data_IF_961861845252
#
_entry.id   IF_961861845252
#
_cell.length_a   1.000
_cell.length_b   1.000
_cell.length_c   1.000
_cell.angle_alpha   90.00
_cell.angle_beta   90.00
_cell.angle_gamma   90.00
#
_symmetry.space_group_name_H-M   'P 1'
#
loop_
_entity.id
_entity.type
_entity.pdbx_description
1 polymer ?
#
# COMPACT_ATOMS: atom_id res chain seq x y z
N UNK A 1 -41.84 -6.25 38.14
CA UNK A 1 -41.34 -6.72 39.38
C UNK A 1 -40.56 -5.52 39.73
N UNK A 2 -41.03 -4.82 40.78
CA UNK A 2 -41.13 -3.70 41.78
C UNK A 2 -39.43 -3.08 41.71
N UNK A 3 -39.39 -1.55 41.81
CA UNK A 3 -38.16 -0.61 41.32
C UNK A 3 -38.53 -0.66 43.57
N UNK A 4 -36.73 -0.07 43.88
CA UNK A 4 -37.04 0.60 45.16
C UNK A 4 -36.77 2.19 45.02
N UNK A 5 -37.21 2.66 45.65
CA UNK A 5 -36.95 4.18 45.61
C UNK A 5 -35.94 4.31 46.71
N UNK A 6 -35.15 4.62 47.49
CA UNK A 6 -34.59 5.70 48.78
C UNK A 6 -33.83 7.13 48.31
N UNK A 7 -34.72 8.09 48.77
CA UNK A 7 -34.73 8.81 49.86
C UNK A 7 -33.30 9.82 50.32
N UNK A 8 -33.59 10.84 50.18
CA UNK A 8 -32.24 12.19 50.31
C UNK A 8 -32.93 12.40 51.96
N UNK A 9 -31.93 12.66 52.78
CA UNK A 9 -32.21 13.78 53.91
C UNK A 9 -32.37 14.77 53.96
N UNK A 10 -33.00 15.58 54.06
CA UNK A 10 -33.76 17.72 54.13
C UNK A 10 -32.36 17.62 55.32
N UNK A 11 -31.86 19.30 54.88
CA UNK A 11 -31.33 20.24 55.97
C UNK A 11 -32.53 20.73 56.31
N UNK A 12 -32.39 21.33 57.96
CA UNK A 12 -33.40 22.15 58.34
C UNK A 12 -32.47 23.37 58.14
N UNK A 13 -33.28 25.08 58.91
CA UNK A 13 -33.06 26.03 59.07
C UNK A 13 -33.04 26.50 60.40
N UNK A 14 -31.69 27.46 60.58
CA UNK A 14 -32.07 28.25 61.54
C UNK A 14 -30.49 29.62 62.15
N UNK A 15 -30.71 30.21 61.97
CA UNK A 15 -31.41 31.58 62.78
C UNK A 15 -30.51 32.53 63.06
N UNK A 16 -30.55 33.78 62.50
CA UNK A 16 -30.03 35.26 62.66
C UNK A 16 -30.77 35.17 64.13
N UNK A 17 -29.68 36.47 65.21
CA UNK A 17 -29.61 37.42 64.74
C UNK A 17 -28.26 38.22 66.09
N UNK A 18 -28.14 39.61 65.42
CA UNK A 18 -28.13 40.45 66.41
C UNK A 18 -26.86 40.87 67.22
N UNK A 19 -26.27 41.69 67.10
CA UNK A 19 -26.69 43.44 67.66
C UNK A 19 -24.75 43.62 67.92
N UNK A 20 -24.64 44.76 67.48
CA UNK A 20 -24.79 46.46 67.86
C UNK A 20 -23.19 46.26 69.09
N UNK A 21 -22.78 47.65 68.36
CA UNK A 21 -22.55 49.17 69.04
C UNK A 21 -21.45 49.38 69.81
N UNK A 22 -21.24 50.01 69.62
CA UNK A 22 -20.10 51.07 70.38
C UNK A 22 -18.92 51.65 70.38
N UNK A 23 -18.74 52.59 69.98
CA UNK A 23 -18.64 54.38 69.74
C UNK A 23 -17.48 54.81 70.50
N UNK A 24 -16.67 55.73 69.94
CA UNK A 24 -15.92 57.12 71.06
C UNK A 24 -14.91 56.69 71.02
N UNK A 25 -13.96 57.87 71.13
CA UNK A 25 -13.79 59.15 70.91
C UNK A 25 -12.53 59.90 70.62
N UNK A 26 -11.97 60.75 69.63
CA UNK A 26 -11.93 61.71 69.87
C UNK A 26 -10.25 62.51 70.61
N UNK A 27 -9.33 63.25 69.79
CA UNK A 27 -8.34 63.80 70.22
C UNK A 27 -7.68 64.17 68.85
N UNK A 28 -8.17 65.73 68.30
CA UNK A 28 -8.04 67.10 68.48
C UNK A 28 -6.02 67.50 69.02
N UNK A 29 -5.72 68.24 67.86
CA UNK A 29 -5.03 69.45 67.96
C UNK A 29 -3.80 69.76 66.91
N UNK A 30 -4.06 70.13 66.10
CA UNK A 30 -3.78 71.52 65.89
C UNK A 30 -2.17 71.69 65.02
N UNK A 31 -2.20 72.04 64.32
CA UNK A 31 -2.01 73.28 63.44
C UNK A 31 -0.28 73.84 63.05
N UNK A 32 -0.15 74.27 61.60
CA UNK A 32 0.70 75.43 61.37
C UNK A 32 1.86 74.35 60.23
N UNK A 33 1.31 74.89 58.80
CA UNK A 33 1.75 76.13 58.36
C UNK A 33 2.78 75.27 57.62
N UNK A 34 2.65 75.38 56.36
CA UNK A 34 3.29 76.88 55.44
C UNK A 34 4.21 76.33 54.24
N UNK A 35 3.83 76.37 53.14
CA UNK A 35 5.04 76.45 52.12
C UNK A 35 5.31 75.20 51.38
N UNK A 36 5.70 75.08 50.10
CA UNK A 36 5.59 76.12 49.06
C UNK A 36 5.76 74.72 48.16
N UNK A 37 5.27 75.23 46.79
CA UNK A 37 5.05 74.59 45.59
C UNK A 37 6.25 73.61 45.04
N UNK A 38 6.16 72.70 44.80
CA UNK A 38 7.05 72.08 43.20
C UNK A 38 6.38 71.27 43.26
N UNK A 39 5.43 71.65 41.93
CA UNK A 39 4.66 70.78 40.60
C UNK A 39 5.95 70.16 40.06
N UNK A 40 6.28 68.54 40.70
CA UNK A 40 6.65 67.81 39.84
C UNK A 40 6.14 67.37 38.71
N UNK A 41 6.91 67.19 37.61
CA UNK A 41 5.97 66.71 36.00
C UNK A 41 5.46 65.40 36.41
N UNK A 42 4.47 65.02 36.03
CA UNK A 42 3.84 63.73 36.00
C UNK A 42 5.55 62.76 35.55
N UNK A 43 5.49 61.83 36.74
CA UNK A 43 6.85 60.58 36.21
C UNK A 43 6.19 60.18 34.86
N UNK A 44 6.84 60.01 34.04
CA UNK A 44 6.39 59.28 32.65
C UNK A 44 6.40 57.80 33.37
N UNK A 45 5.41 57.29 33.32
CA UNK A 45 5.38 55.88 33.46
C UNK A 45 6.49 54.97 32.67
N UNK A 46 7.49 54.58 33.71
CA UNK A 46 8.64 54.13 33.06
C UNK A 46 7.73 53.02 32.18
N UNK A 47 8.38 52.68 31.01
CA UNK A 47 7.94 52.22 29.82
C UNK A 47 8.20 50.81 29.77
N UNK A 48 7.41 49.64 30.00
CA UNK A 48 7.74 48.44 30.20
C UNK A 48 8.68 48.00 29.63
N UNK A 49 9.10 47.48 29.53
CA UNK A 49 10.74 46.69 28.55
C UNK A 49 10.04 46.14 27.80
N UNK A 50 9.99 46.74 26.57
CA UNK A 50 9.68 46.19 25.46
C UNK A 50 10.00 45.05 25.05
N UNK A 51 9.34 43.41 24.86
CA UNK A 51 9.55 42.40 24.60
C UNK A 51 10.03 42.12 22.97
N UNK A 52 11.64 41.57 22.77
CA UNK A 52 11.91 41.47 21.63
C UNK A 52 11.34 40.18 20.98
N UNK A 53 10.89 40.39 19.88
CA UNK A 53 10.39 39.83 18.70
C UNK A 53 10.65 39.27 17.42
N UNK A 54 10.58 38.34 16.72
CA UNK A 54 10.85 38.60 15.72
C UNK A 54 9.92 38.40 14.73
N UNK A 55 9.43 39.07 13.43
CA UNK A 55 8.48 38.88 12.65
C UNK A 55 8.33 38.55 11.12
N UNK A 56 7.51 38.21 10.81
CA UNK A 56 7.55 37.22 9.57
C UNK A 56 5.91 37.49 8.96
N UNK A 57 6.04 37.35 7.62
CA UNK A 57 4.81 37.64 6.82
C UNK A 57 3.74 35.85 6.34
N UNK A 58 2.96 35.79 6.24
CA UNK A 58 2.10 34.59 5.70
C UNK A 58 3.03 34.38 4.42
N UNK A 59 2.63 32.95 4.39
CA UNK A 59 3.60 32.55 3.28
C UNK A 59 2.88 31.54 2.26
N UNK A 60 2.16 32.07 1.13
CA UNK A 60 1.84 31.13 0.16
C UNK A 60 2.82 29.36 0.46
N UNK A 61 2.60 28.04 0.64
CA UNK A 61 3.39 27.13 0.80
C UNK A 61 1.95 26.24 0.02
N UNK A 62 2.79 24.99 -1.10
CA UNK A 62 1.66 23.95 -1.41
C UNK A 62 1.92 23.08 -0.73
N UNK A 63 0.48 22.11 -0.05
CA UNK A 63 0.23 21.79 0.93
C UNK A 63 -0.01 20.37 0.27
N UNK A 64 0.49 19.02 0.58
CA UNK A 64 0.05 18.12 -0.42
C UNK A 64 -1.47 17.26 0.74
N UNK A 65 -2.27 17.39 -0.70
CA UNK A 65 -3.74 16.93 -0.09
C UNK A 65 -3.25 15.25 -0.25
N UNK A 66 -3.77 14.73 0.81
CA UNK A 66 -3.85 13.06 0.67
C UNK A 66 -5.25 12.37 1.58
N UNK A 67 -5.07 11.32 0.61
CA UNK A 67 -6.57 10.60 1.61
C UNK A 67 -5.77 9.05 2.36
N UNK A 68 -5.65 9.13 3.62
CA UNK A 68 -5.75 8.36 4.36
C UNK A 68 -6.26 6.40 4.14
N UNK A 69 -5.86 5.67 4.17
CA UNK A 69 -6.54 4.40 4.46
C UNK A 69 -5.94 3.56 5.11
N UNK A 70 -6.27 2.28 5.02
CA UNK A 70 -5.81 1.54 5.87
C UNK A 70 -6.16 -0.04 5.10
N UNK A 71 -5.49 -1.27 4.82
CA UNK A 71 -5.84 -2.35 4.35
C UNK A 71 -4.66 -3.19 4.18
N UNK A 72 -4.82 -4.80 4.18
CA UNK A 72 -3.97 -5.86 3.96
C UNK A 72 -3.48 -6.07 2.82
N UNK A 73 -2.28 -5.95 3.06
CA UNK A 73 -1.20 -6.29 1.66
C UNK A 73 -1.48 -8.15 1.23
N UNK A 74 -1.77 -8.29 -0.26
CA UNK A 74 -2.33 -9.56 -0.20
C UNK A 74 -1.29 -10.10 -1.74
N UNK A 75 -1.13 -11.33 -2.03
CA UNK A 75 -1.05 -11.38 -3.45
C UNK A 75 -1.53 -10.88 -4.27
N UNK A 76 -1.08 -10.39 -5.59
CA UNK A 76 -1.64 -9.82 -6.71
C UNK A 76 -2.67 -10.79 -7.64
N UNK A 77 -1.99 -12.27 -7.56
CA UNK A 77 -2.88 -13.34 -7.89
C UNK A 77 -1.91 -14.39 -7.01
N UNK A 78 -2.52 -15.09 -6.62
CA UNK A 78 -2.66 -16.85 -6.55
C UNK A 78 -2.55 -17.60 -7.39
N UNK A 79 -2.01 -18.84 -8.03
CA UNK A 79 -2.09 -19.96 -8.43
C UNK A 79 -2.19 -20.86 -7.25
N UNK A 80 -3.08 -21.81 -7.78
CA UNK A 80 -3.81 -23.40 -7.00
C UNK A 80 -3.05 -24.10 -7.81
N UNK A 81 -1.90 -24.95 -7.73
CA UNK A 81 -1.47 -26.33 -8.38
C UNK A 81 -2.36 -27.28 -7.89
N UNK A 82 -2.84 -28.00 -8.58
CA UNK A 82 -3.79 -28.97 -7.84
C UNK A 82 -2.87 -30.25 -8.90
N UNK A 83 -3.48 -31.29 -8.75
CA UNK A 83 -3.15 -32.84 -8.68
C UNK A 83 -4.15 -32.49 -10.36
N UNK A 84 -3.19 -33.05 -11.31
CA UNK A 84 -4.07 -33.76 -12.69
C UNK A 84 -4.64 -34.89 -12.93
N UNK A 85 -3.76 -35.62 -12.19
CA UNK A 85 -3.88 -37.21 -11.77
C UNK A 85 -4.74 -37.57 -10.79
N UNK A 86 -5.29 -38.80 -11.09
CA UNK A 86 -6.33 -39.40 -10.02
C UNK A 86 -5.64 -41.00 -9.74
N UNK A 87 -5.71 -41.01 -8.42
CA UNK A 87 -5.40 -42.40 -7.80
C UNK A 87 -3.92 -42.88 -7.86
N UNK A 88 -2.86 -41.65 -8.07
CA UNK A 88 -1.48 -42.21 -8.10
C UNK A 88 -0.91 -41.46 -7.05
N UNK A 89 -0.49 -42.42 -5.94
CA UNK A 89 0.42 -41.77 -5.10
C UNK A 89 1.66 -41.07 -5.79
N UNK A 90 1.93 -39.50 -4.64
CA UNK A 90 3.01 -38.78 -4.78
C UNK A 90 4.28 -39.26 -4.09
N UNK A 91 5.17 -39.77 -5.49
CA UNK A 91 6.60 -40.23 -5.24
C UNK A 91 7.29 -39.16 -4.81
N UNK A 92 7.48 -37.63 -4.90
CA UNK A 92 8.49 -37.32 -4.75
C UNK A 92 7.67 -35.50 -4.50
N UNK A 93 8.51 -34.78 -3.78
CA UNK A 93 7.77 -32.83 -3.66
C UNK A 93 9.44 -32.70 -3.80
N UNK A 94 9.15 -31.38 -4.67
CA UNK A 94 11.00 -31.14 -4.63
C UNK A 94 11.03 -29.77 -4.45
N UNK A 95 9.53 -28.84 -3.99
CA UNK A 95 10.05 -27.31 -3.07
C UNK A 95 9.18 -27.55 -2.18
N UNK A 96 9.53 -26.25 -1.38
CA UNK A 96 9.05 -26.20 0.14
C UNK A 96 8.38 -24.72 -0.06
N UNK A 97 7.69 -24.30 1.18
CA UNK A 97 7.38 -23.24 1.02
C UNK A 97 8.39 -21.90 1.48
N UNK A 98 8.36 -20.73 0.40
CA UNK A 98 9.24 -19.88 0.43
C UNK A 98 9.96 -19.67 -0.64
N UNK A 99 10.39 -21.50 -1.37
CA UNK A 99 10.94 -21.71 -2.50
C UNK A 99 10.64 -20.55 -4.04
N UNK A 100 11.94 -19.76 -4.42
CA UNK A 100 10.94 -19.11 -5.68
C UNK A 100 11.30 -20.58 -6.69
N UNK A 101 9.94 -20.45 -8.09
CA UNK A 101 10.23 -21.71 -8.74
C UNK A 101 9.78 -20.86 -9.87
N UNK A 102 10.34 -21.36 -10.90
CA UNK A 102 10.22 -20.95 -12.89
C UNK A 102 9.24 -22.11 -13.46
N UNK A 103 8.24 -20.78 -14.36
CA UNK A 103 7.27 -21.84 -14.91
C UNK A 103 7.81 -23.03 -15.72
N UNK A 104 7.12 -23.92 -15.71
CA UNK A 104 7.11 -25.17 -16.31
C UNK A 104 8.09 -26.44 -15.29
N UNK A 105 9.00 -25.53 -14.04
CA UNK A 105 9.74 -26.16 -12.77
C UNK A 105 8.54 -27.50 -12.57
N UNK A 106 9.16 -28.39 -12.53
CA UNK A 106 8.73 -29.62 -11.81
C UNK A 106 8.86 -29.50 -10.10
N UNK A 107 7.69 -29.41 -9.28
CA UNK A 107 7.51 -29.41 -8.12
C UNK A 107 7.52 -30.66 -7.86
N UNK A 108 6.80 -31.34 -8.16
CA UNK A 108 6.24 -32.65 -7.70
C UNK A 108 6.57 -33.49 -8.67
N UNK A 109 6.35 -35.01 -8.34
CA UNK A 109 6.36 -36.46 -8.89
C UNK A 109 5.46 -37.38 -8.35
N UNK A 110 4.60 -37.68 -8.84
CA UNK A 110 3.41 -38.81 -8.83
C UNK A 110 4.48 -40.31 -9.49
N UNK A 111 4.12 -41.63 -9.03
CA UNK A 111 4.31 -42.86 -9.48
C UNK A 111 4.32 -43.33 -10.81
N UNK A 112 4.83 -43.15 -11.85
CA UNK A 112 4.41 -43.07 -13.27
C UNK A 112 4.76 -44.59 -13.56
N UNK A 113 5.11 -45.72 -13.12
CA UNK A 113 5.17 -46.96 -13.29
C UNK A 113 3.98 -47.48 -13.57
N UNK A 114 2.69 -47.23 -13.91
CA UNK A 114 1.55 -48.08 -14.43
C UNK A 114 1.43 -47.03 -15.88
N UNK A 115 1.68 -45.73 -15.50
CA UNK A 115 1.41 -44.63 -16.84
C UNK A 115 2.46 -45.07 -17.96
N UNK A 116 3.81 -45.12 -17.41
CA UNK A 116 4.70 -45.61 -18.35
C UNK A 116 4.57 -46.81 -19.01
N UNK A 117 3.75 -48.18 -18.14
CA UNK A 117 3.44 -49.52 -18.64
C UNK A 117 2.74 -49.14 -20.12
N UNK A 118 1.24 -48.56 -19.47
CA UNK A 118 -0.08 -47.81 -20.63
C UNK A 118 0.93 -47.43 -21.91
N UNK A 119 2.04 -46.45 -21.69
CA UNK A 119 2.80 -45.93 -22.66
C UNK A 119 3.47 -46.77 -23.62
N UNK A 120 4.06 -47.80 -23.14
CA UNK A 120 4.76 -48.53 -24.44
C UNK A 120 3.78 -49.45 -24.48
N UNK A 121 2.60 -50.34 -23.76
CA UNK A 121 1.53 -51.09 -24.32
C UNK A 121 1.27 -50.38 -25.48
N UNK A 122 0.58 -48.97 -25.61
CA UNK A 122 0.22 -48.40 -26.21
C UNK A 122 1.05 -48.01 -27.82
N UNK A 123 2.54 -48.18 -27.56
CA UNK A 123 3.52 -48.04 -28.40
C UNK A 123 3.45 -49.24 -29.10
N UNK A 124 3.25 -50.41 -28.60
CA UNK A 124 3.53 -51.75 -29.13
C UNK A 124 2.55 -52.13 -30.32
N UNK A 125 1.07 -51.19 -29.86
CA UNK A 125 -0.05 -51.77 -30.21
C UNK A 125 -0.01 -50.44 -32.02
N UNK A 126 0.98 -49.11 -31.87
CA UNK A 126 0.39 -48.53 -33.10
C UNK A 126 2.06 -48.97 -33.61
N UNK A 127 3.09 -49.88 -33.73
CA UNK A 127 3.96 -50.58 -34.12
C UNK A 127 3.48 -51.83 -34.35
N UNK A 128 2.11 -52.59 -34.19
CA UNK A 128 0.94 -53.66 -34.92
C UNK A 128 0.70 -52.81 -35.64
N UNK A 129 -0.29 -51.71 -35.66
CA UNK A 129 -1.25 -51.06 -36.50
C UNK A 129 -0.30 -50.81 -38.13
N UNK A 130 1.03 -50.26 -37.49
CA UNK A 130 2.50 -49.97 -38.66
C UNK A 130 2.12 -50.65 -39.64
N UNK A 131 2.72 -52.07 -39.12
CA UNK A 131 3.31 -53.48 -39.67
C UNK A 131 2.01 -53.73 -40.02
N UNK A 132 0.62 -53.28 -40.06
CA UNK A 132 -0.79 -54.10 -40.61
C UNK A 132 -1.11 -52.98 -41.90
N UNK A 133 -1.11 -51.55 -41.92
CA UNK A 133 -1.25 -50.81 -42.50
C UNK A 133 0.16 -51.33 -43.98
N UNK A 134 1.42 -51.42 -43.53
CA UNK A 134 2.45 -51.15 -44.59
C UNK A 134 2.06 -52.91 -45.40
N UNK A 135 1.63 -53.94 -44.34
CA UNK A 135 1.25 -55.15 -45.28
C UNK A 135 0.33 -54.67 -46.39
N UNK A 136 -1.19 -53.94 -45.95
CA UNK A 136 -1.78 -53.59 -46.52
C UNK A 136 -1.98 -53.16 -47.60
N UNK A 137 -0.96 -51.89 -47.62
CA UNK A 137 -0.73 -51.05 -48.55
C UNK A 137 0.69 -51.72 -49.84
N UNK A 138 1.30 -52.41 -49.56
CA UNK A 138 1.78 -53.35 -50.26
C UNK A 138 1.17 -54.36 -51.57
N UNK A 139 -0.19 -55.08 -50.61
CA UNK A 139 -0.97 -55.46 -51.18
C UNK A 139 -1.93 -54.51 -52.23
N UNK A 140 -1.99 -53.17 -51.40
CA UNK A 140 -3.01 -52.67 -52.61
C UNK A 140 -2.14 -51.90 -53.81
N UNK A 141 -0.50 -51.73 -53.55
CA UNK A 141 -0.02 -51.64 -54.66
C UNK A 141 0.24 -52.10 -55.58
N UNK A 142 1.04 -53.42 -55.03
CA UNK A 142 0.44 -54.75 -56.15
C UNK A 142 -0.77 -54.87 -57.10
N UNK A 143 -1.90 -54.84 -56.37
CA UNK A 143 -3.31 -55.05 -56.94
C UNK A 143 -3.44 -53.41 -58.20
N UNK A 144 -2.81 -52.45 -57.88
CA UNK A 144 -3.20 -51.19 -58.39
C UNK A 144 -1.74 -51.08 -59.78
N UNK A 145 -0.89 -52.26 -59.67
CA UNK A 145 -0.26 -52.70 -60.79
C UNK A 145 -0.29 -53.62 -61.95
N UNK A 146 -1.10 -54.30 -61.21
CA UNK A 146 -2.09 -55.53 -61.94
C UNK A 146 -3.47 -55.09 -62.68
N UNK A 147 -3.52 -54.23 -62.30
CA UNK A 147 -5.00 -53.46 -62.65
C UNK A 147 -4.98 -53.44 -63.96
N UNK A 148 -3.65 -52.73 -64.86
CA UNK A 148 -3.81 -52.63 -66.19
C UNK A 148 -3.43 -53.99 -67.28
N UNK A 149 -3.34 -54.97 -66.55
CA UNK A 149 -3.17 -56.65 -67.00
C UNK A 149 -3.63 -57.52 -67.00
N UNK A 150 -5.50 -57.23 -66.90
CA UNK A 150 -6.51 -57.88 -66.26
C UNK A 150 -6.37 -58.74 -65.26
N UNK A 151 -5.02 -58.76 -65.07
CA UNK A 151 -5.05 -59.98 -63.88
C UNK A 151 -5.99 -60.76 -62.47
N UNK A 152 -6.17 -59.36 -62.63
CA UNK A 152 -7.22 -59.27 -61.39
C UNK A 152 -8.35 -58.49 -61.49
N UNK A 153 -10.14 -58.96 -60.50
CA UNK A 153 -11.24 -58.35 -60.60
C UNK A 153 -10.87 -57.13 -60.29
N UNK A 154 -11.96 -56.47 -60.79
CA UNK A 154 -12.26 -55.25 -60.15
C UNK A 154 -13.00 -54.85 -58.86
N UNK A 155 -13.61 -55.93 -58.00
CA UNK A 155 -13.74 -56.15 -57.04
C UNK A 155 -12.50 -56.70 -56.50
N UNK A 156 -11.54 -57.47 -56.70
CA UNK A 156 -10.40 -57.93 -55.86
C UNK A 156 -9.50 -56.31 -55.80
N UNK A 157 -9.55 -55.83 -56.21
CA UNK A 157 -8.44 -54.70 -56.33
C UNK A 157 -9.39 -53.47 -55.34
N UNK A 158 -10.72 -53.32 -55.14
CA UNK A 158 -11.69 -52.80 -54.47
C UNK A 158 -11.29 -53.33 -53.17
N UNK A 159 -10.81 -54.65 -52.92
CA UNK A 159 -10.93 -55.04 -51.18
C UNK A 159 -9.75 -54.87 -51.04
N UNK A 160 -8.57 -54.36 -51.43
CA UNK A 160 -7.44 -54.01 -51.25
C UNK A 160 -7.19 -52.80 -50.89
N UNK A 161 -7.79 -51.96 -52.07
CA UNK A 161 -7.48 -50.55 -51.25
C UNK A 161 -8.66 -49.85 -50.44
N UNK A 162 -9.56 -51.09 -49.92
CA UNK A 162 -10.46 -50.63 -48.91
C UNK A 162 -9.55 -51.15 -47.85
N UNK A 163 -9.14 -52.12 -47.69
CA UNK A 163 -8.03 -52.59 -46.67
C UNK A 163 -6.88 -51.86 -46.37
N UNK A 164 -6.23 -51.19 -47.22
CA UNK A 164 -5.63 -50.30 -46.94
C UNK A 164 -5.69 -48.93 -46.20
N UNK A 165 -6.87 -48.34 -46.76
CA UNK A 165 -7.42 -47.29 -46.36
C UNK A 165 -7.97 -47.61 -44.69
N UNK A 166 -8.77 -48.61 -44.39
CA UNK A 166 -9.08 -49.86 -43.24
C UNK A 166 -8.29 -49.98 -42.15
N UNK A 167 -6.88 -49.99 -42.60
CA UNK A 167 -5.87 -49.97 -41.91
C UNK A 167 -5.20 -48.62 -41.53
N UNK A 168 -4.96 -48.22 -42.29
CA UNK A 168 -4.87 -46.69 -42.43
C UNK A 168 -5.79 -45.97 -40.96
N UNK A 169 -6.81 -45.54 -41.33
CA UNK A 169 -8.12 -45.43 -40.25
C UNK A 169 -7.32 -46.26 -38.99
N UNK A 170 -7.35 -47.23 -38.89
CA UNK A 170 -6.59 -48.40 -37.56
C UNK A 170 -5.88 -47.49 -36.69
N UNK A 171 -4.43 -47.66 -37.77
CA UNK A 171 -3.25 -46.42 -36.97
C UNK A 171 -3.49 -45.87 -36.56
N UNK A 172 -4.19 -44.49 -37.11
CA UNK A 172 -4.81 -43.20 -36.95
C UNK A 172 -4.84 -43.51 -35.30
N UNK A 173 -6.34 -44.20 -35.13
CA UNK A 173 -7.34 -44.47 -33.76
C UNK A 173 -5.83 -45.10 -32.64
N UNK A 174 -4.81 -46.17 -33.07
CA UNK A 174 -4.20 -46.39 -32.26
C UNK A 174 -3.13 -45.13 -31.68
N UNK A 175 -2.89 -44.43 -32.77
CA UNK A 175 -2.41 -42.74 -32.61
C UNK A 175 -2.49 -42.32 -31.76
N UNK A 176 -3.99 -42.19 -32.10
CA UNK A 176 -4.99 -40.94 -31.19
C UNK A 176 -4.95 -41.75 -29.49
N UNK A 177 -4.92 -43.41 -28.99
CA UNK A 177 -4.54 -43.59 -28.28
C UNK A 177 -3.55 -43.42 -27.42
N UNK A 178 -1.90 -43.24 -28.29
CA UNK A 178 -1.06 -43.83 -27.60
C UNK A 178 -0.96 -41.79 -27.08
N UNK A 179 -1.20 -41.55 -27.58
CA UNK A 179 -1.44 -39.26 -27.76
C UNK A 179 -1.85 -39.09 -26.23
N UNK A 180 -3.39 -39.93 -26.02
CA UNK A 180 -3.51 -39.96 -24.70
C UNK A 180 -2.85 -40.26 -23.58
N UNK A 181 -2.30 -41.57 -23.93
CA UNK A 181 -1.25 -42.44 -22.89
C UNK A 181 -0.78 -41.22 -22.89
N UNK A 182 0.46 -40.88 -23.50
CA UNK A 182 1.81 -39.82 -23.39
C UNK A 182 0.70 -38.75 -22.60
N UNK A 183 -0.26 -38.03 -22.93
CA UNK A 183 -0.89 -37.06 -22.29
C UNK A 183 -0.91 -37.22 -20.75
N UNK A 184 -1.18 -38.42 -19.72
CA UNK A 184 -1.61 -39.17 -18.98
C UNK A 184 -0.39 -39.09 -18.48
N UNK A 185 0.93 -39.89 -18.97
CA UNK A 185 1.76 -39.85 -18.31
C UNK A 185 2.81 -38.58 -17.93
N UNK A 186 2.05 -37.48 -18.93
CA UNK A 186 2.96 -36.04 -18.38
C UNK A 186 2.82 -35.26 -17.41
N UNK A 187 1.15 -35.47 -17.03
CA UNK A 187 0.83 -35.01 -15.89
C UNK A 187 0.44 -36.28 -14.83
N UNK A 188 1.94 -36.91 -14.65
CA UNK A 188 2.38 -37.27 -13.34
C UNK A 188 3.58 -35.97 -13.15
N UNK A 189 4.28 -35.53 -13.55
CA UNK A 189 4.93 -34.54 -13.51
C UNK A 189 3.84 -32.64 -13.12
N UNK A 190 3.94 -32.64 -11.76
CA UNK A 190 3.44 -31.23 -11.57
C UNK A 190 3.91 -30.42 -11.61
N UNK A 191 3.80 -29.25 -12.23
CA UNK A 191 4.71 -28.21 -13.04
C UNK A 191 4.12 -26.80 -12.64
N UNK A 192 4.76 -26.24 -12.22
CA UNK A 192 4.94 -24.53 -11.56
C UNK A 192 3.59 -24.21 -12.98
N UNK A 193 2.87 -22.89 -13.51
CA UNK A 193 2.03 -22.56 -14.12
C UNK A 193 2.76 -20.81 -14.56
N UNK A 194 3.61 -20.49 -13.62
CA UNK A 194 4.04 -19.75 -13.84
C UNK A 194 5.35 -19.35 -12.42
N UNK A 195 6.25 -18.25 -12.96
CA UNK A 195 7.34 -17.68 -12.46
C UNK A 195 6.58 -17.84 -10.80
N UNK A 196 7.42 -17.57 -9.94
CA UNK A 196 7.00 -17.34 -8.75
C UNK A 196 7.34 -17.66 -7.46
N UNK A 197 6.36 -17.58 -5.71
CA UNK A 197 7.46 -17.88 -4.88
C UNK A 197 6.13 -18.97 -4.21
N UNK A 198 6.32 -20.00 -3.76
CA UNK A 198 5.44 -20.93 -3.00
C UNK A 198 5.21 -20.68 -1.70
N UNK A 199 3.57 -20.16 -1.33
CA UNK A 199 2.89 -19.63 -0.40
C UNK A 199 2.64 -20.92 0.52
N UNK A 200 1.84 -22.18 -0.08
CA UNK A 200 1.45 -22.76 0.92
C UNK A 200 2.24 -24.34 -0.03
N UNK A 201 2.23 -25.43 0.68
CA UNK A 201 2.64 -26.80 0.32
C UNK A 201 1.68 -28.21 1.69
N UNK A 202 0.48 -28.49 0.45
CA UNK A 202 -0.49 -29.56 1.06
C UNK A 202 0.12 -30.64 1.01
N UNK A 203 1.18 -30.90 0.03
CA UNK A 203 1.48 -32.18 -0.87
C UNK A 203 2.54 -33.28 0.02
N UNK A 204 2.40 -33.83 0.18
CA UNK A 204 2.89 -34.99 1.52
C UNK A 204 3.52 -36.44 0.50
N UNK A 205 4.94 -36.62 0.35
CA UNK A 205 5.05 -37.66 -0.21
C UNK A 205 4.56 -39.09 0.53
N UNK A 206 4.11 -40.16 -0.03
CA UNK A 206 2.97 -40.93 -0.16
C UNK A 206 1.85 -41.07 -0.15
N UNK A 207 0.98 -39.63 -0.16
CA UNK A 207 -0.37 -39.46 -0.10
C UNK A 207 -0.81 -40.13 -1.52
N UNK A 208 -1.79 -40.61 -2.07
CA UNK A 208 -2.59 -40.82 -2.94
C UNK A 208 -3.46 -39.74 -2.94
N UNK A 209 -3.79 -38.72 -4.13
CA UNK A 209 -4.53 -37.72 -3.87
C UNK A 209 -5.52 -38.21 -5.33
N UNK A 210 -6.83 -37.12 -5.10
CA UNK A 210 -7.42 -36.92 -6.30
C UNK A 210 -7.08 -36.06 -7.30
N UNK A 211 -7.68 -36.00 -8.28
CA UNK A 211 -7.75 -35.01 -9.04
C UNK A 211 -8.79 -33.68 -9.36
N UNK A 212 -7.90 -32.67 -9.13
CA UNK A 212 -8.16 -31.37 -8.79
C UNK A 212 -7.92 -30.95 -6.96
N UNK A 213 -7.47 -31.95 -6.53
CA UNK A 213 -6.80 -31.53 -4.74
C UNK A 213 -5.62 -30.65 -4.96
N UNK A 214 -5.53 -29.78 -4.33
CA UNK A 214 -4.65 -28.57 -3.43
C UNK A 214 -3.35 -29.41 -3.70
N UNK A 215 -2.52 -28.64 -4.51
CA UNK A 215 -0.87 -29.58 -3.47
C UNK A 215 -0.33 -28.66 -3.77
N UNK A 216 -0.06 -27.29 -4.05
CA UNK A 216 0.79 -26.03 -3.54
C UNK A 216 0.14 -25.13 -3.84
N UNK A 217 0.16 -23.77 -3.31
CA UNK A 217 -0.59 -22.55 -3.49
C UNK A 217 0.77 -21.47 -4.05
N UNK A 218 1.10 -20.98 -4.88
CA UNK A 218 1.77 -20.06 -4.83
C UNK A 218 1.73 -18.46 -5.68
N UNK A 219 2.34 -17.55 -5.05
CA UNK A 219 1.82 -16.22 -5.65
C UNK A 219 3.01 -16.02 -6.61
N UNK A 220 1.88 -15.21 -7.64
CA UNK A 220 2.19 -15.64 -9.27
C UNK A 220 3.67 -14.33 -9.42
N UNK A 221 4.58 -14.31 -10.23
CA UNK A 221 6.01 -13.18 -10.13
C UNK A 221 6.63 -12.59 -8.74
N UNK A 222 5.98 -13.55 -7.43
CA UNK A 222 6.10 -12.55 -6.22
C UNK A 222 5.43 -11.20 -5.79
N UNK A 223 4.55 -11.11 -7.39
CA UNK A 223 3.96 -9.51 -6.47
C UNK A 223 2.70 -9.71 -5.84
N UNK A 224 3.25 -8.12 -4.99
CA UNK A 224 1.82 -7.82 -3.63
C UNK A 224 1.46 -6.89 -4.50
N UNK A 225 0.24 -6.41 -3.67
CA UNK A 225 -0.10 -5.19 -3.90
C UNK A 225 -1.29 -5.03 -2.19
N UNK A 226 -1.13 -4.24 -2.14
CA UNK A 226 -1.75 -3.37 -1.14
C UNK A 226 -3.67 -3.12 -1.38
N UNK A 227 -4.38 -3.71 -0.87
CA UNK A 227 -5.92 -3.68 -0.99
C UNK A 227 -6.38 -2.22 0.38
N UNK A 228 -6.29 -1.38 -0.64
CA UNK A 228 -6.59 -0.64 0.94
C UNK A 228 -7.91 -0.60 0.54
N UNK A 229 -8.71 0.17 1.96
CA UNK A 229 -9.98 0.33 2.13
C UNK A 229 -10.07 1.59 2.19
N UNK A 230 -10.84 2.55 1.10
CA UNK A 230 -11.48 3.85 1.17
C UNK A 230 -12.97 4.11 1.26
N UNK A 231 -13.59 5.33 2.09
CA UNK A 231 -14.60 5.10 2.08
C UNK A 231 -15.18 5.91 0.71
N UNK A 232 -16.22 5.54 0.27
CA UNK A 232 -17.00 6.08 -0.75
C UNK A 232 -16.94 7.46 -0.54
N UNK A 233 -16.90 8.26 -0.08
CA UNK A 233 -16.87 9.84 0.21
C UNK A 233 -15.39 10.43 -0.75
N UNK A 234 -14.55 9.59 -0.71
CA UNK A 234 -12.98 9.82 -0.84
C UNK A 234 -12.51 9.15 -2.36
N UNK A 235 -13.33 8.40 -2.30
CA UNK A 235 -13.16 6.92 -3.47
C UNK A 235 -12.74 8.10 -5.32
N UNK A 236 -13.26 8.84 -5.80
CA UNK A 236 -13.40 9.63 -6.29
C UNK A 236 -12.12 10.78 -6.88
N UNK A 237 -11.49 10.53 -5.73
CA UNK A 237 -10.36 11.67 -5.77
C UNK A 237 -9.24 10.67 -6.03
N UNK A 238 -9.25 9.18 -6.13
CA UNK A 238 -7.96 8.67 -6.23
C UNK A 238 -8.33 8.13 -7.16
N UNK A 239 -6.94 8.30 -8.35
CA UNK A 239 -7.30 7.36 -9.50
C UNK A 239 -5.63 6.76 -9.79
N UNK A 240 -6.40 6.01 -11.01
CA UNK A 240 -4.72 5.14 -11.29
C UNK A 240 -3.71 5.84 -11.69
N UNK A 241 -2.83 4.96 -11.56
CA UNK A 241 -1.40 6.13 -11.45
C UNK A 241 -0.71 6.78 -10.61
N UNK A 242 -1.67 7.07 -9.60
CA UNK A 242 -1.15 7.65 -8.27
C UNK A 242 -0.62 7.37 -7.10
N UNK A 243 0.51 8.11 -6.89
CA UNK A 243 1.81 7.44 -5.65
C UNK A 243 0.61 6.97 -4.37
N UNK A 244 0.97 5.75 -3.88
CA UNK A 244 0.49 5.62 -2.54
C UNK A 244 1.80 5.28 -1.42
N UNK A 245 1.48 6.42 -0.27
CA UNK A 245 2.67 5.79 0.83
C UNK A 245 2.23 4.92 1.86
N UNK A 246 2.78 3.62 1.63
CA UNK A 246 2.30 2.42 2.44
C UNK A 246 3.22 2.37 3.36
N UNK A 247 2.58 2.43 4.57
CA UNK A 247 3.80 1.91 5.76
C UNK A 247 2.86 0.26 6.49
N UNK A 248 4.43 -0.20 7.03
CA UNK A 248 4.03 -1.70 7.68
C UNK A 248 3.72 -1.63 8.94
N UNK A 249 3.69 -2.73 9.57
CA UNK A 249 2.97 -2.46 11.01
C UNK A 249 4.49 -2.49 11.60
N UNK A 250 6.03 -2.98 10.98
CA UNK A 250 7.16 -2.35 11.19
C UNK A 250 7.52 -1.00 10.93
N UNK A 251 7.10 -0.28 10.76
CA UNK A 251 7.29 1.44 10.65
C UNK A 251 7.29 1.20 9.33
N UNK A 252 7.91 0.47 8.38
CA UNK A 252 8.53 0.79 6.82
C UNK A 252 8.17 1.17 6.28
N UNK A 253 8.51 1.87 5.65
CA UNK A 253 7.50 3.14 4.40
C UNK A 253 7.98 2.39 2.84
N UNK A 254 6.88 2.06 2.18
CA UNK A 254 6.90 1.53 0.94
C UNK A 254 6.17 2.48 0.19
N UNK A 255 6.70 3.19 -1.23
CA UNK A 255 6.10 3.36 -2.26
C UNK A 255 5.37 2.67 -3.53
N UNK A 256 3.92 2.43 -2.95
CA UNK A 256 3.30 1.54 -4.40
C UNK A 256 2.50 2.63 -4.92
N UNK A 257 2.36 2.15 -6.42
CA UNK A 257 1.37 2.99 -7.34
C UNK A 257 0.03 2.39 -7.45
N UNK A 258 -1.43 3.45 -7.70
CA UNK A 258 -3.05 2.73 -7.80
C UNK A 258 -2.80 1.87 -8.92
N UNK A 259 -2.94 0.59 -8.92
CA UNK A 259 -3.34 -0.33 -10.65
C UNK A 259 -4.67 0.18 -10.57
N UNK A 260 -5.65 0.06 -9.67
CA UNK A 260 -7.00 0.16 -10.21
C UNK A 260 -8.09 0.57 -8.87
N UNK A 261 -8.95 1.61 -8.91
CA UNK A 261 -10.07 1.56 -8.19
C UNK A 261 -10.91 0.29 -8.41
N UNK A 262 -11.72 -0.50 -7.10
CA UNK A 262 -12.89 -1.39 -7.68
C UNK A 262 -14.22 -0.39 -7.97
N UNK A 263 -14.76 -0.86 -8.95
CA UNK A 263 -15.91 -0.25 -9.58
C UNK A 263 -17.16 -0.53 -8.02
N UNK A 264 -16.98 -1.35 -7.31
CA UNK A 264 -17.77 -1.75 -6.29
C UNK A 264 -17.60 -1.00 -5.04
N UNK A 265 -17.97 -0.56 -4.24
CA UNK A 265 -17.92 -0.27 -2.59
C UNK A 265 -18.96 -1.53 -2.07
N UNK A 266 -18.55 -2.17 -0.73
CA UNK A 266 -19.02 -3.13 0.44
C UNK A 266 -20.27 -1.83 1.00
N UNK A 267 -21.26 -2.67 1.00
CA UNK A 267 -22.58 -2.10 1.11
C UNK A 267 -22.58 -1.93 3.05
N UNK A 268 -21.91 -2.87 3.44
CA UNK A 268 -22.04 -3.13 4.71
C UNK A 268 -20.70 -1.85 5.66
N UNK A 269 -19.52 -1.97 4.65
CA UNK A 269 -18.46 -1.37 5.78
C UNK A 269 -18.45 -0.08 4.59
N UNK A 270 -19.62 0.50 3.61
CA UNK A 270 -19.06 1.96 2.94
C UNK A 270 -17.72 2.05 1.97
N UNK A 271 -16.78 1.37 1.74
CA UNK A 271 -15.54 1.60 1.57
C UNK A 271 -15.65 1.05 -0.02
N UNK A 272 -14.79 1.61 -1.02
CA UNK A 272 -14.18 0.88 -1.85
C UNK A 272 -12.49 0.18 -1.92
N UNK A 273 -12.41 -0.32 -2.61
CA UNK A 273 -11.22 -1.03 -2.67
C UNK A 273 -10.52 -0.24 -3.70
N UNK A 274 -9.15 0.08 -3.09
CA UNK A 274 -8.18 0.45 -3.87
C UNK A 274 -6.98 -0.21 -4.02
N UNK A 275 -6.59 -0.84 -5.35
CA UNK A 275 -5.72 -1.82 -5.56
C UNK A 275 -4.11 -1.35 -5.52
N UNK A 276 -3.00 -1.28 -5.21
CA UNK A 276 -1.95 -0.73 -4.81
C UNK A 276 -0.63 -1.29 -5.32
N UNK A 277 -0.12 -1.41 -6.51
CA UNK A 277 0.86 -2.48 -6.96
C UNK A 277 2.37 -1.86 -6.03
N UNK A 278 2.65 -2.87 -5.01
CA UNK A 278 3.80 -2.76 -4.50
C UNK A 278 5.43 -3.57 -5.34
N UNK A 279 6.92 -2.12 -5.11
CA UNK A 279 7.41 -2.94 -5.86
C UNK A 279 7.78 -4.44 -4.83
N UNK A 280 8.53 -5.26 -5.71
CA UNK A 280 9.68 -6.34 -5.22
C UNK A 280 10.83 -6.66 -4.79
N UNK A 281 11.38 -4.80 -4.91
CA UNK A 281 12.24 -4.69 -3.75
C UNK A 281 12.14 -3.64 -2.69
N UNK A 282 13.49 -3.30 -1.81
CA UNK A 282 14.00 -2.76 -1.19
C UNK A 282 12.71 -3.07 0.18
N UNK A 283 12.57 -1.96 0.77
CA UNK A 283 11.63 -2.06 2.19
C UNK A 283 10.21 -3.24 1.56
N UNK A 284 9.73 -3.21 0.86
CA UNK A 284 8.82 -4.14 0.12
C UNK A 284 9.30 -5.48 0.12
N UNK A 285 10.35 -5.90 0.29
CA UNK A 285 10.83 -7.31 0.56
C UNK A 285 10.45 -7.71 1.52
N UNK A 286 10.09 -6.85 2.25
CA UNK A 286 9.39 -7.72 3.94
C UNK A 286 8.36 -7.33 4.17
N UNK A 287 7.87 -6.73 3.53
CA UNK A 287 6.24 -7.12 2.94
C UNK A 287 5.60 -8.65 2.75
N UNK A 288 4.92 -8.96 3.53
CA UNK A 288 3.87 -10.44 3.00
C UNK A 288 2.35 -10.46 3.03
N UNK A 289 2.05 -11.15 2.28
CA UNK A 289 0.85 -11.22 1.85
C UNK A 289 -0.01 -11.96 3.61
N UNK A 290 -1.31 -11.01 4.05
CA UNK A 290 -1.55 -11.51 4.91
C UNK A 290 -1.24 -9.93 6.10
N UNK A 291 -0.42 -9.44 5.60
CA UNK A 291 -0.10 -8.00 6.41
C UNK A 291 -1.03 -7.19 6.71
N UNK A 292 -0.99 -6.64 7.31
CA UNK A 292 -2.02 -5.07 7.80
C UNK A 292 -0.80 -3.87 7.10
N UNK A 293 -1.44 -3.02 6.38
CA UNK A 293 -0.53 -1.60 6.29
C UNK A 293 -1.34 -0.87 6.34
N UNK A 294 -1.10 0.37 6.79
CA UNK A 294 -1.71 1.95 6.63
C UNK A 294 -0.87 2.43 5.60
N UNK A 295 -2.07 4.18 4.59
CA UNK A 295 -0.98 4.31 4.00
C UNK A 295 -1.72 5.98 3.35
N UNK A 296 -1.06 6.10 2.79
CA UNK A 296 -1.84 7.68 2.28
C UNK A 296 -1.73 7.72 0.86
N UNK A 297 -2.85 8.38 -0.19
CA UNK A 297 -3.09 8.32 -1.35
C UNK A 297 -2.65 9.98 -1.41
N UNK A 298 -1.29 10.18 -2.42
CA UNK A 298 -1.49 11.65 -3.24
C UNK A 298 -2.07 12.28 -4.09
N UNK A 299 -3.30 12.75 -3.52
CA UNK A 299 -4.42 13.30 -4.68
C UNK A 299 -4.04 14.12 -5.19
N UNK A 300 -2.74 15.45 -4.75
CA UNK A 300 -2.79 16.76 -5.44
C UNK A 300 -1.96 17.29 -4.26
N UNK A 301 -1.92 19.04 -4.72
CA UNK A 301 -1.44 19.61 -3.43
C UNK A 301 -2.27 21.27 -3.72
N UNK A 302 -2.71 21.51 -2.73
CA UNK A 302 -3.66 22.82 -2.86
C UNK A 302 -2.39 24.23 -2.30
N UNK A 303 -2.24 25.11 -2.70
CA UNK A 303 -1.50 26.35 -2.47
C UNK A 303 -2.67 26.88 -1.04
N UNK A 304 -1.59 27.29 -0.21
CA UNK A 304 -2.36 27.63 0.91
C UNK A 304 -1.58 28.54 1.76
N UNK A 305 -2.23 29.41 2.25
CA UNK A 305 -1.36 30.42 3.32
C UNK A 305 -0.57 29.69 4.49
N UNK A 306 0.79 29.76 4.56
CA UNK A 306 1.26 28.97 5.93
C UNK A 306 1.94 30.06 6.98
N UNK A 307 1.50 29.81 8.02
CA UNK A 307 2.78 30.75 8.64
C UNK A 307 3.85 29.68 9.71
N UNK A 308 4.86 29.80 10.20
CA UNK A 308 5.80 29.11 11.13
C UNK A 308 4.74 28.74 12.44
N UNK A 309 4.59 27.01 12.95
CA UNK A 309 4.12 27.18 14.26
C UNK A 309 4.54 28.13 15.14
N UNK A 310 5.46 28.52 15.52
CA UNK A 310 5.72 29.21 16.71
C UNK A 310 5.32 30.36 16.71
N UNK A 311 4.56 31.28 15.76
CA UNK A 311 3.39 31.93 15.26
C UNK A 311 2.54 31.97 15.80
N UNK A 312 2.00 30.66 16.35
CA UNK A 312 0.50 30.46 16.51
C UNK A 312 -0.01 30.16 17.61
N UNK A 313 -0.06 30.66 18.80
CA UNK A 313 -0.50 30.39 19.99
C UNK A 313 -2.19 29.68 20.07
N UNK A 314 -2.18 28.48 20.79
CA UNK A 314 -3.14 27.76 21.88
C UNK A 314 -3.57 28.04 22.93
N UNK A 315 -4.56 29.09 23.04
CA UNK A 315 -5.20 29.17 24.24
C UNK A 315 -7.04 29.60 24.24
N UNK A 316 -7.16 28.79 25.65
CA UNK A 316 -8.55 28.57 25.63
C UNK A 316 -9.20 27.90 24.51
N UNK A 317 -8.50 26.70 24.21
CA UNK A 317 -9.22 26.26 22.64
C UNK A 317 -9.03 27.21 21.43
N UNK A 318 -8.70 28.18 21.33
CA UNK A 318 -8.41 29.40 19.84
C UNK A 318 -6.99 28.95 19.80
N UNK A 319 -7.09 29.27 18.51
CA UNK A 319 -5.56 29.47 17.77
C UNK A 319 -5.67 30.91 18.18
N UNK A 320 -4.42 31.81 17.90
CA UNK A 320 -4.36 32.85 18.22
C UNK A 320 -2.66 33.37 17.28
N UNK A 321 -2.83 34.42 16.51
CA UNK A 321 -1.71 34.79 16.13
C UNK A 321 -1.75 36.56 16.51
N UNK A 322 -0.30 37.31 16.77
CA UNK A 322 0.16 38.47 17.16
C UNK A 322 0.31 39.06 15.33
N UNK A 323 -0.61 40.21 15.31
CA UNK A 323 -0.50 41.18 14.18
C UNK A 323 0.18 42.40 14.82
N UNK A 324 1.53 42.60 14.36
CA UNK A 324 2.22 44.39 14.40
C UNK A 324 1.36 45.37 13.92
N UNK A 325 0.90 45.87 14.52
CA UNK A 325 0.43 47.39 14.06
C UNK A 325 1.11 48.34 14.03
N UNK A 326 0.57 49.66 14.19
CA UNK A 326 1.26 50.66 14.20
C UNK A 326 1.71 51.20 15.48
N UNK A 327 3.05 51.74 16.09
CA UNK A 327 3.25 51.96 16.95
C UNK A 327 4.17 50.87 17.83
N UNK A 328 4.37 49.88 16.40
CA UNK A 328 4.74 48.48 17.14
C UNK A 328 4.42 48.19 18.75
N UNK A 329 2.88 48.20 18.39
CA UNK A 329 1.77 47.80 19.03
C UNK A 329 1.58 45.97 18.68
N UNK A 330 1.48 44.58 19.29
CA UNK A 330 0.87 43.78 18.99
C UNK A 330 -0.75 44.04 19.01
N UNK A 331 -1.45 43.24 18.43
CA UNK A 331 -2.98 43.13 18.32
C UNK A 331 -3.00 41.71 18.42
N UNK A 332 -3.39 40.95 19.63
CA UNK A 332 -4.23 39.85 18.82
C UNK A 332 -5.40 39.40 18.37
N UNK A 333 -5.02 38.08 17.56
CA UNK A 333 -5.82 38.19 16.64
C UNK A 333 -6.32 36.79 16.13
N UNK A 334 -7.88 36.32 16.59
CA UNK A 334 -7.80 34.74 16.61
C UNK A 334 -8.25 34.41 14.77
N UNK A 335 -7.48 33.28 14.85
CA UNK A 335 -6.85 32.79 13.28
C UNK A 335 -7.77 31.29 13.31
N UNK A 336 -8.07 30.97 12.31
CA UNK A 336 -8.69 29.44 11.64
C UNK A 336 -7.25 28.77 11.69
N UNK A 337 -7.05 27.66 11.92
CA UNK A 337 -5.72 27.01 11.83
C UNK A 337 -6.47 25.35 10.90
N UNK A 338 -5.64 25.24 9.63
CA UNK A 338 -5.67 23.68 8.78
C UNK A 338 -4.50 22.75 9.04
N UNK A 339 -4.08 22.59 7.82
CA UNK A 339 -2.97 21.09 8.35
C UNK A 339 -1.87 21.62 8.31
N UNK A 340 -0.81 20.86 8.88
CA UNK A 340 0.36 21.33 9.20
C UNK A 340 1.44 20.29 8.41
N UNK A 341 2.36 20.63 8.30
CA UNK A 341 3.49 20.69 7.13
C UNK A 341 4.90 21.32 7.48
N UNK A 342 5.39 20.22 8.39
CA UNK A 342 6.68 20.12 8.99
C UNK A 342 6.26 21.42 10.21
N UNK A 343 7.32 22.81 9.84
CA UNK A 343 7.44 23.35 11.04
C UNK A 343 6.45 24.46 10.65
N UNK A 344 5.36 24.63 9.73
CA UNK A 344 4.46 25.29 9.25
C UNK A 344 3.15 24.88 9.32
N UNK A 345 2.17 25.67 9.24
CA UNK A 345 0.85 25.37 9.79
C UNK A 345 0.12 26.33 9.28
N UNK A 346 -0.73 25.72 7.96
CA UNK A 346 -1.79 25.94 7.33
C UNK A 346 -3.01 27.30 8.36
N UNK A 347 -3.28 28.51 7.47
CA UNK A 347 -3.83 29.57 8.09
C UNK A 347 -4.74 29.92 7.06
N UNK A 348 -6.23 29.21 7.52
CA UNK A 348 -7.43 29.27 6.54
C UNK A 348 -8.57 30.53 7.14
N UNK A 349 -8.07 31.21 8.28
CA UNK A 349 -8.91 32.78 7.83
C UNK A 349 -8.47 33.01 9.39
N UNK A 350 -8.73 34.47 9.26
CA UNK A 350 -8.39 35.53 10.87
C UNK A 350 -7.16 36.11 10.14
N UNK A 351 -6.26 35.96 9.23
CA UNK A 351 -5.59 36.97 8.84
C UNK A 351 -5.62 37.47 7.51
N UNK A 352 -5.33 39.24 6.99
CA UNK A 352 -4.83 39.64 6.14
C UNK A 352 -3.69 39.26 5.19
N UNK A 353 -3.99 39.19 4.06
CA UNK A 353 -2.88 39.30 2.94
C UNK A 353 -1.79 40.64 3.51
N UNK A 354 -0.30 39.96 3.82
CA UNK A 354 0.32 41.18 3.86
C UNK A 354 0.88 41.50 5.13
N UNK A 355 -0.20 40.70 6.40
CA UNK A 355 -0.19 40.98 8.08
C UNK A 355 1.31 40.88 8.38
N UNK A 356 2.22 41.71 9.29
CA UNK A 356 3.22 41.02 9.99
C UNK A 356 2.93 40.43 11.12
N UNK A 357 3.11 38.89 10.95
CA UNK A 357 2.79 38.71 12.32
C UNK A 357 4.24 38.05 13.53
N UNK A 358 4.01 38.10 14.45
CA UNK A 358 5.18 37.88 15.38
C UNK A 358 5.53 36.31 15.15
N UNK A 359 6.32 35.81 14.89
CA UNK A 359 7.06 34.59 14.41
C UNK A 359 7.99 34.06 15.75
N UNK A 360 8.08 34.42 16.65
CA UNK A 360 8.66 34.31 18.20
C UNK A 360 8.71 35.11 19.02
N UNK A 361 8.71 34.05 20.54
CA UNK A 361 7.86 35.16 21.44
C UNK A 361 6.66 35.26 21.51
N UNK A 362 5.77 34.77 20.87
CA UNK A 362 4.06 34.74 20.85
C UNK A 362 3.53 34.64 22.27
N UNK A 363 4.11 33.72 22.88
CA UNK A 363 3.82 33.55 24.37
C UNK A 363 3.92 33.75 25.29
N UNK A 364 4.49 35.14 25.26
CA UNK A 364 4.95 35.95 26.30
C UNK A 364 4.10 37.32 26.12
N UNK A 365 3.57 37.53 25.16
CA UNK A 365 2.80 38.60 24.91
C UNK A 365 1.68 38.88 25.13
N UNK A 366 0.91 39.73 25.92
CA UNK A 366 -0.22 40.44 25.79
C UNK A 366 -1.07 41.47 24.49
N UNK A 367 -2.27 41.16 24.77
CA UNK A 367 -3.16 42.23 23.66
C UNK A 367 -2.74 43.63 23.99
N UNK A 368 -2.04 44.05 22.99
CA UNK A 368 -1.52 45.62 23.26
C UNK A 368 -0.39 46.03 23.43
N UNK A 369 0.79 44.69 23.68
CA UNK A 369 1.74 45.07 24.04
C UNK A 369 2.75 45.96 22.82
N UNK A 370 3.69 46.96 23.54
CA UNK A 370 5.10 47.22 22.48
C UNK A 370 5.74 46.49 22.35
N UNK A 371 6.47 46.00 21.55
CA UNK A 371 7.28 45.04 21.02
C UNK A 371 8.59 46.05 20.76
N UNK A 372 10.08 44.72 20.54
CA UNK A 372 10.79 45.52 19.74
C UNK A 372 11.19 44.50 18.75
N UNK A 373 11.15 44.88 17.18
CA UNK A 373 10.91 43.99 16.27
C UNK A 373 12.65 44.02 16.30
N UNK A 374 12.93 42.58 16.00
CA UNK A 374 14.27 42.34 15.30
C UNK A 374 13.58 41.47 14.19
N UNK A 375 14.48 41.77 12.99
CA UNK A 375 14.43 41.26 11.68
C UNK A 375 14.98 39.61 11.70
N UNK A 376 14.06 39.15 12.22
CA UNK A 376 14.33 37.51 11.38
C UNK A 376 15.19 37.55 10.71
N UNK A 377 16.90 36.98 10.79
CA UNK A 377 17.74 36.76 9.70
C UNK A 377 17.22 35.84 9.19
N UNK A 378 17.71 35.87 7.28
CA UNK A 378 17.35 34.62 6.65
C UNK A 378 17.31 33.50 7.03
N UNK A 379 16.29 32.83 7.21
CA UNK A 379 16.42 31.26 7.52
C UNK A 379 17.62 30.74 6.31
N UNK A 380 18.41 30.09 7.09
CA UNK A 380 19.70 29.72 6.10
C UNK A 380 18.78 28.52 5.49
N UNK A 381 19.14 28.84 4.05
CA UNK A 381 18.16 27.34 2.97
C UNK A 381 18.70 26.21 4.14
N UNK A 382 18.25 25.11 3.98
CA UNK A 382 18.72 23.94 4.17
C UNK A 382 19.38 23.77 3.04
N UNK A 383 20.85 22.69 3.08
CA UNK A 383 21.63 22.94 1.91
C UNK A 383 20.72 21.36 1.25
N UNK A 384 20.04 22.31 -0.08
CA UNK A 384 19.80 21.57 -1.33
C UNK A 384 20.94 20.32 -1.55
N UNK A 385 20.36 19.18 -1.17
CA UNK A 385 20.82 17.47 -1.74
C UNK A 385 21.82 18.01 -2.78
N UNK A 386 22.85 18.08 -3.21
CA UNK A 386 23.92 17.85 -4.10
C UNK A 386 23.00 16.21 -5.09
N UNK A 387 23.05 16.67 -5.93
CA UNK A 387 22.20 15.73 -6.89
C UNK A 387 23.96 14.89 -7.53
N UNK A 388 24.13 13.62 -6.50
CA UNK A 388 25.67 13.18 -6.88
C UNK A 388 25.50 12.47 -8.17
N UNK A 389 26.23 13.83 -9.23
CA UNK A 389 26.93 13.52 -10.42
C UNK A 389 27.57 11.45 -10.49
N UNK A 390 27.17 11.12 -11.59
CA UNK A 390 27.71 10.11 -11.67
C UNK A 390 29.50 10.32 -12.40
N UNK A 391 30.06 9.76 -11.27
CA UNK A 391 31.63 9.91 -11.73
C UNK A 391 32.00 8.88 -12.86
N UNK A 392 32.09 9.45 -13.92
CA UNK A 392 32.59 8.49 -15.05
C UNK A 392 34.31 8.19 -15.23
N UNK A 393 34.41 7.35 -13.87
CA UNK A 393 35.94 6.29 -14.17
C UNK A 393 36.66 5.55 -15.54
N UNK A 394 36.97 6.48 -16.51
CA UNK A 394 37.47 5.71 -17.70
C UNK A 394 38.86 4.87 -16.69
N UNK A 395 38.71 3.63 -17.49
CA UNK A 395 39.45 2.41 -16.71
C UNK A 395 40.20 1.85 -18.33
N UNK A 396 41.33 2.75 -18.29
CA UNK A 396 42.41 2.34 -19.27
C UNK A 396 43.03 1.48 -19.58
N UNK A 397 42.97 0.52 -20.78
CA UNK A 397 43.19 -0.99 -21.28
C UNK A 397 44.88 -1.00 -21.16
N UNK A 398 45.41 -1.44 -19.98
CA UNK A 398 46.32 -1.71 -20.50
C UNK A 398 46.84 -3.24 -20.66
N UNK A 399 47.23 -3.41 -22.05
CA UNK A 399 47.80 -4.70 -22.70
C UNK A 399 48.77 -4.90 -22.15
N UNK A 400 49.38 -6.35 -21.74
CA UNK A 400 50.32 -7.11 -21.22
C UNK A 400 50.07 -8.56 -21.72
N UNK A 401 51.29 -8.77 -23.14
CA UNK A 401 51.07 -10.10 -23.58
C UNK A 401 52.35 -10.70 -22.94
N UNK A 402 52.37 -12.41 -23.02
CA UNK A 402 53.12 -13.71 -22.33
C UNK A 402 52.74 -14.25 -21.44
N UNK A 403 52.55 -15.55 -21.48
CA UNK A 403 53.24 -16.68 -21.58
C UNK A 403 52.59 -18.06 -21.78
#
# INVERSE_FOLDING_TARGET
MKLPTTNLPRLPPLAWPVLAAITFAIGLAAAVAVRADDKAPPAKAAAKPALTVTVTTPQRADLPLSVSASGSIAAWQEALIGAETNGLRLATVRVNVGDRVKRGQVLATFAADMPQAEVAQSKAAVAEAEATLAEAAANAQRARDLQASGALSAQQINQYMTAERTAAARLEAQRALARTQQIRLSQTNVLAPDDGVISARVATVGAVVGAGQELFRMVRQGRLEWRAEVPASDLARVAPGQAAKVVLASGDAITGRVRIVAPTVDAATRNGLVYVDLPSTGAAAAAKAGMFARGEFQIGSSSAWTLPQAAVLLRDGFSYAYVLGAESKVQQVKVTVGRRLGERIEITGGLTEGARVVATGAGFLGDGDTVKVVDAAPAIAAPRAAAAAPNATAVTATTAQKK
#
